data_IF_694761952473
#
_entry.id   IF_694761952473
#
_cell.length_a   1.000
_cell.length_b   1.000
_cell.length_c   1.000
_cell.angle_alpha   90.00
_cell.angle_beta   90.00
_cell.angle_gamma   90.00
#
_symmetry.space_group_name_H-M   'P 1'
#
loop_
_entity.id
_entity.type
_entity.pdbx_description
1 polymer ?
#
# COMPACT_ATOMS: atom_id res chain seq x y z
N UNK A 1 -63.65 61.68 -29.37
CA UNK A 1 -62.34 62.47 -29.59
C UNK A 1 -61.26 62.44 -28.42
N UNK A 2 -60.66 61.17 -27.83
CA UNK A 2 -59.74 61.07 -26.86
C UNK A 2 -58.51 61.22 -27.51
N UNK A 3 -57.25 61.42 -27.65
CA UNK A 3 -56.25 61.35 -27.74
C UNK A 3 -55.67 60.60 -26.62
N UNK A 4 -55.02 59.16 -26.13
CA UNK A 4 -54.54 58.85 -25.14
C UNK A 4 -52.60 59.11 -25.32
N UNK A 5 -52.19 60.00 -24.77
CA UNK A 5 -50.84 59.75 -24.62
C UNK A 5 -50.22 58.70 -23.84
N UNK A 6 -49.19 57.85 -24.78
CA UNK A 6 -48.68 56.64 -24.01
C UNK A 6 -47.35 57.44 -23.70
N UNK A 7 -47.22 56.89 -22.48
CA UNK A 7 -45.55 57.17 -21.37
C UNK A 7 -44.69 56.29 -21.52
N UNK A 8 -43.53 56.11 -22.38
CA UNK A 8 -42.53 54.52 -22.30
C UNK A 8 -41.51 55.27 -21.18
N UNK A 9 -41.77 54.35 -20.33
CA UNK A 9 -40.61 54.37 -19.32
C UNK A 9 -39.82 53.70 -19.68
N UNK A 10 -38.68 54.52 -20.11
CA UNK A 10 -36.56 53.82 -19.97
C UNK A 10 -36.12 52.99 -18.21
N UNK A 11 -36.40 52.10 -19.18
CA UNK A 11 -35.83 51.28 -17.47
C UNK A 11 -34.23 51.22 -17.52
N UNK A 12 -33.32 51.98 -17.08
CA UNK A 12 -32.08 51.77 -16.79
C UNK A 12 -31.72 50.11 -16.23
N UNK A 13 -31.35 48.79 -16.70
CA UNK A 13 -30.66 48.16 -16.48
C UNK A 13 -29.05 47.87 -16.12
N UNK A 14 -28.97 48.38 -14.66
CA UNK A 14 -27.48 48.83 -13.79
C UNK A 14 -27.29 46.94 -13.85
N UNK A 15 -26.08 46.73 -14.89
CA UNK A 15 -25.25 45.32 -14.97
C UNK A 15 -24.30 45.45 -13.63
N UNK A 16 -24.10 45.10 -12.55
CA UNK A 16 -23.25 44.79 -11.68
C UNK A 16 -22.69 43.75 -12.16
N UNK A 17 -20.95 43.98 -12.53
CA UNK A 17 -20.23 43.02 -12.75
C UNK A 17 -19.99 42.54 -11.50
N UNK A 18 -19.86 41.51 -11.25
CA UNK A 18 -19.29 40.93 -10.11
C UNK A 18 -17.83 40.13 -10.62
N UNK A 19 -16.65 40.88 -10.32
CA UNK A 19 -15.63 40.54 -10.28
C UNK A 19 -15.32 39.14 -9.53
N UNK A 20 -15.55 38.03 -9.50
CA UNK A 20 -14.84 37.32 -9.06
C UNK A 20 -13.64 36.80 -8.74
N UNK A 21 -13.39 37.26 -7.88
CA UNK A 21 -11.38 36.99 -7.56
C UNK A 21 -11.60 35.66 -7.51
N UNK A 22 -10.80 35.30 -8.43
CA UNK A 22 -10.39 33.69 -8.40
C UNK A 22 -9.18 34.20 -7.40
N UNK A 23 -9.60 33.41 -6.28
CA UNK A 23 -8.21 33.08 -5.16
C UNK A 23 -7.28 32.23 -5.89
N UNK A 24 -5.92 32.30 -6.35
CA UNK A 24 -5.32 31.57 -6.77
C UNK A 24 -4.98 30.28 -5.33
N UNK A 25 -5.46 29.22 -5.72
CA UNK A 25 -5.06 27.80 -4.74
C UNK A 25 -3.65 28.63 -4.21
N UNK A 26 -3.16 28.09 -3.19
CA UNK A 26 -1.85 27.97 -2.70
C UNK A 26 -1.01 26.65 -3.64
N UNK A 27 -0.15 26.50 -4.38
CA UNK A 27 0.69 25.79 -4.99
C UNK A 27 1.21 25.34 -4.00
N UNK A 28 0.66 23.89 -3.54
CA UNK A 28 1.70 23.25 -2.55
C UNK A 28 3.41 23.22 -3.37
N UNK A 29 3.99 23.87 -2.12
CA UNK A 29 5.65 23.95 -2.31
C UNK A 29 6.03 22.54 -2.51
N UNK A 30 6.68 22.08 -2.95
CA UNK A 30 7.26 21.00 -3.20
C UNK A 30 8.67 20.49 -2.32
N UNK A 31 8.46 19.78 -1.23
CA UNK A 31 9.52 20.14 -0.79
C UNK A 31 10.57 19.74 -1.25
N UNK A 32 11.77 21.06 -1.47
CA UNK A 32 12.78 20.63 -1.87
C UNK A 32 13.82 19.49 -1.14
N UNK A 33 14.51 18.20 -2.01
CA UNK A 33 15.29 17.57 -1.89
C UNK A 33 16.18 18.28 -1.40
N UNK A 34 16.50 17.54 -0.14
CA UNK A 34 18.10 17.90 0.47
C UNK A 34 19.05 17.60 -0.37
N UNK A 35 20.13 18.31 -0.33
CA UNK A 35 20.96 18.32 -1.39
C UNK A 35 22.40 16.83 -0.44
N UNK A 36 22.29 16.41 0.78
CA UNK A 36 23.14 15.15 1.53
C UNK A 36 22.43 14.33 1.12
N UNK A 37 21.36 14.17 0.29
CA UNK A 37 20.30 13.13 -0.23
C UNK A 37 19.84 12.26 1.22
N UNK A 38 20.50 12.01 2.49
CA UNK A 38 19.96 11.76 3.67
C UNK A 38 18.87 11.86 4.28
N UNK A 39 18.50 13.73 4.84
CA UNK A 39 17.90 14.29 5.22
C UNK A 39 16.44 14.10 4.98
N UNK A 40 15.53 13.14 6.09
CA UNK A 40 14.03 13.64 5.53
C UNK A 40 13.70 14.56 6.15
N UNK A 41 13.06 15.72 5.49
CA UNK A 41 12.27 16.65 5.99
C UNK A 41 11.35 16.23 6.82
N UNK A 42 10.40 16.95 7.86
CA UNK A 42 9.33 16.67 8.25
C UNK A 42 7.90 17.18 7.98
N UNK A 43 7.22 15.94 7.68
CA UNK A 43 5.60 16.15 6.95
C UNK A 43 5.41 17.85 7.18
N UNK A 44 5.22 18.45 5.72
CA UNK A 44 4.64 19.93 6.08
C UNK A 44 3.25 20.15 6.67
N UNK A 45 3.12 20.79 7.26
CA UNK A 45 1.83 21.08 8.04
C UNK A 45 1.01 22.43 7.29
N UNK A 46 1.90 23.09 6.43
CA UNK A 46 1.32 24.47 6.24
C UNK A 46 0.28 25.17 5.47
N UNK A 47 0.21 23.27 4.52
CA UNK A 47 -1.88 23.28 3.97
C UNK A 47 -2.66 23.54 5.12
N UNK A 48 -3.71 23.99 4.74
CA UNK A 48 -4.98 24.28 5.56
C UNK A 48 -6.03 23.47 4.64
N UNK A 49 -6.81 22.12 5.06
CA UNK A 49 -7.48 21.46 4.73
C UNK A 49 -9.05 22.63 4.78
N UNK A 50 -9.67 22.28 3.91
CA UNK A 50 -11.82 22.43 4.26
C UNK A 50 -11.87 21.92 5.50
N UNK A 51 -12.71 22.49 6.19
CA UNK A 51 -13.63 21.87 7.00
C UNK A 51 -14.97 21.44 6.72
N UNK A 52 -14.96 20.24 7.90
CA UNK A 52 -16.97 19.52 7.64
C UNK A 52 -17.86 20.73 7.99
N UNK A 53 -18.99 19.91 7.67
CA UNK A 53 -19.83 20.79 8.49
C UNK A 53 -19.68 20.95 10.39
N UNK A 54 -18.98 19.92 10.53
CA UNK A 54 -19.26 19.69 12.16
C UNK A 54 -17.95 20.40 12.73
N UNK A 55 -17.14 20.32 11.82
CA UNK A 55 -15.94 21.58 12.35
C UNK A 55 -14.57 20.85 12.14
N UNK A 56 -14.64 19.27 11.61
CA UNK A 56 -13.43 18.37 11.39
C UNK A 56 -12.68 18.87 10.24
N UNK A 57 -11.59 18.75 10.27
CA UNK A 57 -10.93 18.72 8.89
C UNK A 57 -11.25 17.88 7.79
N UNK A 58 -11.77 17.95 6.70
CA UNK A 58 -12.35 17.50 5.72
C UNK A 58 -10.97 16.54 4.60
N UNK A 59 -11.20 15.11 5.15
CA UNK A 59 -10.51 13.92 4.38
C UNK A 59 -10.89 13.47 3.81
N UNK A 60 -12.17 13.55 3.03
CA UNK A 60 -13.53 12.69 2.38
C UNK A 60 -13.34 13.34 1.10
N UNK A 61 -12.31 12.05 0.60
CA UNK A 61 -12.47 11.61 -0.95
C UNK A 61 -11.78 9.96 -1.07
N UNK A 62 -11.92 10.04 -2.55
CA UNK A 62 -11.04 8.88 -3.07
C UNK A 62 -9.61 9.20 -3.29
N UNK A 63 -9.22 8.49 -2.90
CA UNK A 63 -7.45 8.38 -2.90
C UNK A 63 -6.79 7.01 -3.73
N UNK A 64 -5.67 7.06 -3.95
CA UNK A 64 -4.58 5.79 -4.39
C UNK A 64 -3.35 5.44 -4.59
N UNK A 65 -3.32 4.52 -4.23
CA UNK A 65 -1.56 4.26 -4.29
C UNK A 65 -0.98 3.81 -5.17
N UNK A 66 -1.92 3.74 -6.19
CA UNK A 66 -1.45 3.32 -7.47
C UNK A 66 -0.27 3.60 -8.23
N UNK A 67 0.02 5.45 -7.90
CA UNK A 67 1.50 5.79 -8.39
C UNK A 67 2.12 5.43 -7.42
N UNK A 68 2.62 4.93 -6.24
CA UNK A 68 3.42 4.51 -5.66
C UNK A 68 3.69 2.89 -5.92
N UNK A 69 3.08 2.64 -6.27
CA UNK A 69 2.95 0.96 -7.17
C UNK A 69 3.58 0.64 -8.26
N UNK A 70 3.39 1.59 -9.14
CA UNK A 70 3.90 1.82 -10.76
C UNK A 70 4.64 2.20 -10.75
N UNK A 71 5.10 2.77 -9.93
CA UNK A 71 6.58 3.56 -10.05
C UNK A 71 7.75 2.78 -9.17
N UNK A 72 6.84 1.63 -8.45
CA UNK A 72 8.03 0.49 -7.82
C UNK A 72 8.58 1.13 -6.68
N UNK A 73 7.84 2.14 -5.37
CA UNK A 73 9.02 2.63 -4.60
C UNK A 73 8.85 1.42 -3.37
N UNK A 74 9.48 0.78 -3.32
CA UNK A 74 9.96 -0.43 -2.31
C UNK A 74 9.62 -0.01 -0.88
N UNK A 75 9.42 -1.19 -0.34
CA UNK A 75 8.57 -1.29 0.97
C UNK A 75 9.93 -0.68 1.88
N UNK A 76 10.86 -1.93 1.85
CA UNK A 76 12.50 -1.91 2.49
C UNK A 76 13.11 -0.90 1.28
N UNK A 77 14.27 -0.27 2.15
CA UNK A 77 15.47 0.19 1.17
C UNK A 77 16.49 -0.59 0.41
N UNK A 78 16.68 -1.15 -1.22
CA UNK A 78 17.34 -1.08 -1.65
C UNK A 78 18.98 -1.19 -0.96
N UNK A 79 19.78 -1.83 -0.79
CA UNK A 79 21.16 -2.44 -0.26
C UNK A 79 22.18 -1.51 -0.68
N UNK A 80 21.54 -0.91 -2.24
CA UNK A 80 22.95 -0.11 -3.22
C UNK A 80 22.34 1.28 -2.44
N UNK A 81 21.07 1.65 -1.56
CA UNK A 81 21.01 2.95 -1.51
C UNK A 81 21.35 3.32 -0.14
N UNK A 82 21.94 2.24 0.26
CA UNK A 82 22.68 2.69 2.09
C UNK A 82 22.04 3.56 2.57
N UNK A 83 22.30 4.69 3.29
CA UNK A 83 21.28 5.75 4.37
C UNK A 83 20.47 6.53 3.42
N UNK A 84 20.45 6.67 1.94
CA UNK A 84 20.22 7.92 1.50
C UNK A 84 18.59 7.15 0.73
N UNK A 85 18.08 8.06 1.59
CA UNK A 85 16.49 8.67 1.37
C UNK A 85 15.89 8.97 0.13
N UNK A 86 16.85 9.49 -1.04
CA UNK A 86 16.43 10.06 -2.01
C UNK A 86 17.63 9.63 -3.29
N UNK A 87 16.78 9.05 -4.53
CA UNK A 87 17.45 9.35 -5.79
C UNK A 87 18.25 10.46 -5.99
N UNK A 88 19.41 9.52 -6.55
CA UNK A 88 20.16 10.87 -7.77
C UNK A 88 19.59 11.14 -8.73
N UNK A 89 19.83 12.51 -9.13
CA UNK A 89 19.08 13.16 -10.47
C UNK A 89 19.32 12.36 -11.81
N UNK A 90 20.10 10.78 -11.73
CA UNK A 90 20.45 10.56 -13.14
C UNK A 90 19.34 9.48 -12.68
N UNK A 91 20.11 8.61 -11.01
CA UNK A 91 18.75 7.58 -11.27
C UNK A 91 17.35 8.04 -11.19
N UNK A 92 16.97 9.01 -11.04
CA UNK A 92 15.39 9.90 -11.23
C UNK A 92 15.30 9.66 -12.78
N UNK A 93 16.42 10.17 -13.36
CA UNK A 93 16.48 10.38 -14.97
C UNK A 93 15.71 8.96 -15.52
N UNK A 94 16.45 7.92 -14.97
CA UNK A 94 16.66 6.41 -15.45
C UNK A 94 15.08 5.88 -15.08
N UNK A 95 14.24 6.12 -13.89
CA UNK A 95 12.93 6.24 -13.54
C UNK A 95 11.96 6.93 -14.06
N UNK A 96 12.03 8.24 -14.19
CA UNK A 96 11.47 9.20 -15.47
C UNK A 96 11.39 8.08 -16.97
N UNK A 97 12.54 7.51 -17.61
CA UNK A 97 12.51 7.18 -18.76
C UNK A 97 11.68 5.54 -18.53
N UNK A 98 11.94 4.95 -17.42
CA UNK A 98 11.22 3.44 -17.26
C UNK A 98 9.60 4.48 -17.36
N UNK A 99 8.79 5.14 -16.66
CA UNK A 99 7.83 5.61 -16.38
C UNK A 99 7.30 5.95 -17.69
N UNK A 100 8.25 6.52 -18.59
CA UNK A 100 7.64 7.37 -19.82
C UNK A 100 7.42 5.85 -20.68
N UNK A 101 8.06 5.08 -20.60
CA UNK A 101 8.12 3.72 -21.95
C UNK A 101 6.68 2.95 -21.02
N UNK A 102 6.28 3.19 -19.93
CA UNK A 102 5.33 2.44 -19.21
C UNK A 102 4.22 2.98 -19.55
N UNK A 103 3.68 4.22 -19.29
CA UNK A 103 2.88 5.01 -20.21
C UNK A 103 2.43 4.70 -21.90
N UNK A 104 3.66 4.70 -22.55
CA UNK A 104 3.40 4.50 -23.58
C UNK A 104 3.29 2.91 -23.98
N UNK A 105 3.38 1.68 -23.31
CA UNK A 105 3.38 0.32 -23.18
C UNK A 105 1.67 0.14 -22.91
N UNK A 106 1.43 0.69 -22.01
CA UNK A 106 -0.19 0.45 -21.47
C UNK A 106 -0.65 1.58 -21.85
N UNK A 107 -0.75 2.81 -22.40
CA UNK A 107 -1.41 3.48 -22.58
C UNK A 107 -1.69 4.30 -21.42
N UNK A 108 -1.71 6.20 -21.55
CA UNK A 108 -1.88 7.09 -20.42
C UNK A 108 -3.55 6.77 -19.70
N UNK A 109 -3.44 6.55 -18.08
CA UNK A 109 -4.41 6.60 -17.61
C UNK A 109 -5.28 7.99 -17.66
N UNK A 110 -6.47 7.78 -17.91
CA UNK A 110 -6.94 9.08 -18.09
C UNK A 110 -6.39 9.91 -16.83
N UNK A 111 -6.90 10.87 -17.46
CA UNK A 111 -6.91 12.65 -16.31
C UNK A 111 -7.78 12.38 -14.96
N UNK A 112 -6.69 11.91 -14.15
CA UNK A 112 -7.47 12.04 -12.48
C UNK A 112 -8.18 13.00 -12.65
N UNK A 113 -8.79 13.43 -11.24
CA UNK A 113 -9.37 14.65 -10.74
C UNK A 113 -8.48 15.93 -10.44
N UNK A 114 -6.54 15.06 -10.14
CA UNK A 114 -5.61 16.05 -9.77
C UNK A 114 -5.11 16.36 -11.07
N UNK A 115 -5.25 16.21 -12.29
CA UNK A 115 -4.85 16.89 -13.73
C UNK A 115 -3.68 15.47 -13.68
N UNK A 116 -2.75 14.31 -13.11
CA UNK A 116 -2.26 13.64 -13.22
C UNK A 116 -2.06 12.89 -14.43
N UNK A 117 -1.16 12.92 -15.51
CA UNK A 117 -1.49 12.22 -17.15
C UNK A 117 -0.81 10.59 -17.16
N UNK A 118 -1.06 10.13 -16.31
CA UNK A 118 -0.27 8.55 -15.86
C UNK A 118 1.08 8.73 -14.53
N UNK A 119 2.07 7.90 -15.08
CA UNK A 119 2.84 7.81 -14.27
C UNK A 119 4.11 8.86 -14.39
N UNK A 120 4.14 9.17 -15.42
CA UNK A 120 5.62 9.87 -15.49
C UNK A 120 5.30 11.11 -15.22
N UNK A 121 3.58 12.07 -15.76
CA UNK A 121 3.73 12.92 -15.16
C UNK A 121 3.40 13.58 -13.39
N UNK A 122 2.92 12.17 -12.72
CA UNK A 122 2.59 12.02 -11.42
C UNK A 122 4.46 12.23 -10.85
N UNK A 123 5.22 11.24 -11.60
CA UNK A 123 6.50 11.73 -10.97
C UNK A 123 7.15 13.08 -11.18
N UNK A 124 6.78 13.39 -12.09
CA UNK A 124 7.09 15.62 -12.29
C UNK A 124 6.97 16.10 -11.06
N UNK A 125 5.70 15.34 -10.77
CA UNK A 125 5.40 16.69 -10.19
C UNK A 125 5.18 16.27 -7.93
N UNK A 126 5.60 14.99 -8.08
CA UNK A 126 5.51 14.36 -6.83
C UNK A 126 7.25 14.05 -6.15
N UNK A 127 7.46 14.49 -4.93
CA UNK A 127 8.87 14.67 -4.17
C UNK A 127 8.74 12.80 -4.19
N UNK A 128 7.49 12.35 -3.76
CA UNK A 128 7.90 11.13 -2.84
C UNK A 128 8.17 10.36 -4.04
N UNK A 129 8.55 10.40 -5.85
CA UNK A 129 8.77 9.36 -6.68
C UNK A 129 10.22 9.43 -6.72
N UNK A 130 10.84 10.63 -5.86
CA UNK A 130 12.57 10.71 -5.55
C UNK A 130 12.52 9.59 -4.31
N UNK A 131 11.94 9.34 -3.87
CA UNK A 131 12.09 8.43 -2.77
C UNK A 131 13.25 7.07 -2.62
N UNK A 132 13.75 6.70 -2.28
CA UNK A 132 14.40 5.40 -2.09
C UNK A 132 13.74 4.30 -1.50
N UNK A 133 12.67 4.21 -0.96
CA UNK A 133 11.73 3.11 0.25
C UNK A 133 10.39 4.25 0.95
N UNK A 134 9.75 3.33 1.07
CA UNK A 134 8.45 3.58 1.79
C UNK A 134 8.98 3.83 3.42
N UNK A 135 9.78 2.76 3.85
CA UNK A 135 10.53 2.90 5.07
C UNK A 135 11.41 3.78 5.28
N UNK A 136 11.18 4.78 6.73
CA UNK A 136 11.72 5.82 6.95
C UNK A 136 12.69 5.60 7.94
N UNK A 137 11.99 4.87 8.73
CA UNK A 137 12.54 4.71 10.38
C UNK A 137 12.88 3.03 10.70
N UNK A 138 13.96 2.86 10.99
CA UNK A 138 15.31 3.06 10.81
C UNK A 138 15.63 3.79 10.17
N UNK A 139 16.93 4.28 10.22
CA UNK A 139 17.19 5.48 9.66
C UNK A 139 18.38 4.57 8.09
N UNK A 140 18.29 3.13 7.85
CA UNK A 140 18.85 2.92 6.91
C UNK A 140 17.22 2.26 6.07
N UNK A 141 16.68 2.37 6.83
CA UNK A 141 15.56 1.70 5.58
C UNK A 141 15.14 0.71 5.54
N UNK A 142 15.69 -0.22 6.29
CA UNK A 142 15.20 -1.29 6.51
C UNK A 142 14.25 -1.90 7.76
N UNK A 143 13.59 -3.04 7.81
CA UNK A 143 12.78 -3.44 9.13
C UNK A 143 13.99 -3.95 9.98
N UNK A 144 13.85 -3.42 11.42
CA UNK A 144 14.67 -3.59 12.47
C UNK A 144 15.22 -5.44 12.51
N UNK A 145 16.22 -5.86 13.07
CA UNK A 145 16.61 -7.20 13.39
C UNK A 145 14.64 -7.88 14.25
N UNK A 146 14.54 -9.04 14.23
CA UNK A 146 14.05 -9.82 14.34
C UNK A 146 14.19 -9.88 16.09
N UNK A 147 13.26 -10.09 17.16
CA UNK A 147 13.83 -10.87 18.74
C UNK A 147 13.91 -12.21 18.22
N UNK A 148 14.79 -13.07 19.45
CA UNK A 148 14.82 -14.66 19.30
C UNK A 148 13.35 -14.86 19.53
N UNK A 149 12.41 -14.66 19.83
CA UNK A 149 10.96 -15.09 19.58
C UNK A 149 10.51 -14.92 18.40
N UNK A 150 11.12 -13.85 17.61
CA UNK A 150 10.35 -13.47 16.16
C UNK A 150 11.19 -13.99 14.91
N UNK A 151 12.20 -14.35 15.42
CA UNK A 151 13.05 -15.02 14.78
C UNK A 151 12.61 -16.55 14.61
N UNK A 152 12.15 -17.10 15.76
CA UNK A 152 11.44 -18.30 16.07
C UNK A 152 10.26 -18.44 15.14
N UNK A 153 9.44 -17.51 15.32
CA UNK A 153 8.76 -17.69 14.44
C UNK A 153 8.22 -17.16 13.15
N UNK A 154 9.05 -16.41 12.72
CA UNK A 154 10.09 -16.82 11.33
C UNK A 154 10.02 -17.69 10.63
N UNK A 155 11.31 -18.72 11.08
CA UNK A 155 11.61 -19.87 11.08
C UNK A 155 10.73 -21.56 10.89
N UNK A 156 9.64 -20.80 11.97
CA UNK A 156 8.74 -22.00 11.82
C UNK A 156 7.52 -21.49 10.97
N UNK A 157 7.22 -20.57 11.05
CA UNK A 157 5.62 -19.55 10.19
C UNK A 157 6.12 -20.14 8.91
N UNK A 158 4.69 -20.46 8.74
CA UNK A 158 4.16 -20.87 6.90
C UNK A 158 3.74 -19.64 6.41
N UNK A 159 3.69 -19.20 5.43
CA UNK A 159 2.95 -18.68 4.69
C UNK A 159 2.73 -19.82 3.37
N UNK A 160 1.66 -19.51 2.17
CA UNK A 160 1.01 -20.62 1.52
C UNK A 160 1.61 -20.99 0.85
N UNK A 161 3.00 -20.41 0.18
CA UNK A 161 3.85 -20.23 -1.22
C UNK A 161 5.47 -20.59 -0.51
N UNK A 162 5.99 -21.18 0.51
CA UNK A 162 7.17 -21.83 1.14
C UNK A 162 7.08 -23.47 0.19
N UNK A 163 8.91 -23.19 -0.19
CA UNK A 163 9.13 -24.37 -0.38
C UNK A 163 8.73 -25.34 0.39
N UNK A 164 8.02 -26.96 -0.57
CA UNK A 164 7.84 -27.93 -0.04
C UNK A 164 6.45 -28.30 0.89
N UNK A 165 5.48 -26.52 0.80
CA UNK A 165 4.46 -26.83 1.66
C UNK A 165 3.05 -27.78 0.77
N UNK A 166 2.96 -28.86 1.72
CA UNK A 166 1.85 -29.38 0.97
C UNK A 166 0.73 -28.58 1.61
N UNK A 167 -0.20 -29.00 0.57
CA UNK A 167 -1.78 -28.48 1.02
C UNK A 167 -2.85 -29.94 1.06
N UNK A 168 -3.41 -29.76 2.03
CA UNK A 168 -4.47 -31.10 2.94
C UNK A 168 -5.72 -29.98 2.89
N UNK A 169 -6.00 -28.88 3.06
CA UNK A 169 -6.48 -28.40 4.03
C UNK A 169 -6.93 -26.35 3.44
N UNK A 170 -7.94 -26.13 4.19
CA UNK A 170 -8.02 -24.10 3.56
C UNK A 170 -6.93 -23.90 4.54
N UNK A 171 -6.22 -24.44 5.95
CA UNK A 171 -5.75 -23.53 7.30
C UNK A 171 -4.45 -24.14 6.47
N UNK A 172 -4.10 -24.30 4.87
CA UNK A 172 -2.63 -24.95 4.91
C UNK A 172 -2.44 -23.28 3.76
N UNK A 173 -3.59 -22.82 3.58
CA UNK A 173 -3.53 -21.32 2.96
C UNK A 173 -3.19 -19.89 4.24
N UNK A 174 -2.80 -18.75 3.85
CA UNK A 174 -2.66 -17.50 4.28
C UNK A 174 -4.15 -16.83 4.20
N UNK A 175 -4.11 -15.97 5.60
CA UNK A 175 -5.52 -14.72 5.58
C UNK A 175 -5.80 -14.31 3.75
N UNK A 176 -4.69 -14.11 2.87
CA UNK A 176 -4.31 -13.71 2.18
C UNK A 176 -4.94 -14.14 0.95
N UNK A 177 -4.64 -15.67 0.76
CA UNK A 177 -5.41 -16.41 0.01
C UNK A 177 -6.34 -17.17 -0.04
N UNK A 178 -7.13 -17.24 1.16
CA UNK A 178 -8.48 -17.63 1.63
C UNK A 178 -9.39 -16.15 1.49
N UNK A 179 -8.93 -15.11 0.80
CA UNK A 179 -9.45 -13.87 1.21
C UNK A 179 -10.17 -12.92 2.24
N UNK A 180 -8.96 -13.51 3.23
CA UNK A 180 -9.90 -12.46 5.01
C UNK A 180 -9.30 -11.31 4.52
N UNK A 181 -7.98 -11.18 4.41
CA UNK A 181 -7.26 -9.81 4.78
C UNK A 181 -5.38 -10.29 4.00
N UNK A 182 -5.10 -8.85 3.96
CA UNK A 182 -3.61 -8.96 3.56
C UNK A 182 -2.82 -8.86 4.90
N UNK A 183 -3.31 -8.77 6.15
CA UNK A 183 -3.48 -8.17 7.44
C UNK A 183 -3.20 -6.55 7.53
N UNK A 184 -2.84 -6.23 8.70
CA UNK A 184 -2.86 -5.08 9.15
C UNK A 184 -1.51 -4.72 9.98
N UNK A 185 -0.26 -3.93 9.56
CA UNK A 185 -0.86 -2.80 8.77
C UNK A 185 -0.62 -3.04 6.95
N UNK A 186 0.06 -3.87 6.85
CA UNK A 186 0.05 -4.52 5.31
C UNK A 186 -0.94 -3.95 4.29
N UNK A 187 -2.43 -3.91 4.93
CA UNK A 187 -3.55 -3.72 3.51
C UNK A 187 -3.49 -2.33 3.76
N UNK A 188 -2.70 -1.29 4.15
CA UNK A 188 -2.66 -0.17 4.18
C UNK A 188 -1.46 0.22 2.62
N UNK A 189 -0.57 -0.44 2.60
CA UNK A 189 0.46 0.02 1.46
C UNK A 189 0.11 -0.60 0.57
N UNK A 190 0.79 -0.14 -0.41
CA UNK A 190 0.96 -0.11 -2.34
C UNK A 190 0.83 -1.56 -2.40
N UNK A 191 -0.35 -1.92 -3.54
CA UNK A 191 -0.01 -3.26 -4.17
C UNK A 191 -0.31 -3.21 -5.45
N UNK A 192 0.16 -4.77 -6.23
CA UNK A 192 -0.15 -4.29 -7.84
C UNK A 192 -1.11 -3.72 -8.51
N UNK A 193 -2.32 -3.89 -7.94
CA UNK A 193 -3.53 -3.45 -8.35
C UNK A 193 -4.82 -3.27 -7.09
N UNK A 194 -5.94 -2.50 -7.19
CA UNK A 194 -6.93 -2.47 -6.44
C UNK A 194 -6.47 -1.40 -5.25
N UNK A 195 -5.66 -0.14 -5.34
CA UNK A 195 -5.21 0.60 -4.49
C UNK A 195 -5.98 1.70 -4.53
N UNK A 196 -7.38 1.66 -4.36
CA UNK A 196 -8.34 3.00 -3.93
C UNK A 196 -8.16 2.63 -2.35
N UNK A 197 -8.39 3.88 -1.80
CA UNK A 197 -8.65 4.10 -0.37
C UNK A 197 -9.46 5.63 -0.42
N UNK A 198 -10.82 4.91 -0.43
CA UNK A 198 -12.18 5.82 0.35
C UNK A 198 -12.51 6.10 1.80
N UNK A 199 -12.48 7.28 2.05
CA UNK A 199 -12.39 8.15 3.09
C UNK A 199 -14.06 9.13 3.29
N UNK A 200 -14.49 8.51 3.66
CA UNK A 200 -16.09 8.97 4.27
C UNK A 200 -16.22 9.52 6.14
N UNK A 201 -16.93 10.81 5.84
CA UNK A 201 -16.77 11.38 7.77
C UNK A 201 -18.16 11.65 8.12
N UNK A 202 -18.16 11.70 9.31
CA UNK A 202 -19.94 11.85 10.02
C UNK A 202 -19.29 12.53 11.17
N UNK A 203 -20.33 12.75 11.75
CA UNK A 203 -19.37 13.39 13.51
C UNK A 203 -19.11 12.65 14.16
N UNK A 204 -17.84 12.57 15.06
CA UNK A 204 -17.29 11.59 15.91
C UNK A 204 -16.69 10.51 15.17
N UNK A 205 -16.86 10.44 13.78
CA UNK A 205 -16.06 9.22 13.02
C UNK A 205 -15.45 9.44 12.04
N UNK A 206 -14.68 8.65 11.55
CA UNK A 206 -13.81 8.33 10.27
C UNK A 206 -14.18 7.23 9.92
N UNK A 207 -14.02 6.96 8.21
CA UNK A 207 -14.28 5.62 7.85
C UNK A 207 -13.21 5.23 6.59
N UNK A 208 -12.14 4.80 6.91
CA UNK A 208 -11.22 4.19 5.55
C UNK A 208 -11.17 3.04 4.98
N UNK A 209 -12.18 3.05 4.07
CA UNK A 209 -12.80 1.67 3.03
C UNK A 209 -11.32 1.44 2.14
N UNK A 210 -10.75 0.56 2.21
CA UNK A 210 -9.60 -0.29 1.36
C UNK A 210 -10.49 -1.16 0.08
N UNK A 211 -9.89 -0.80 -1.13
CA UNK A 211 -10.50 -0.98 -1.97
C UNK A 211 -10.45 -2.88 -2.06
N UNK A 212 -8.92 -2.97 -1.51
CA UNK A 212 -8.87 -4.88 -1.46
C UNK A 212 -8.88 -5.12 -0.11
N UNK A 213 -10.01 -5.86 0.22
CA UNK A 213 -10.18 -6.08 1.68
C UNK A 213 -9.89 -5.30 2.78
N UNK A 214 -10.52 -4.68 2.99
CA UNK A 214 -10.78 -3.79 4.81
C UNK A 214 -11.87 -2.79 4.61
N UNK A 215 -12.39 -2.53 5.67
CA UNK A 215 -12.97 -1.62 6.17
C UNK A 215 -12.66 -0.68 7.55
N UNK A 216 -12.15 0.31 8.22
CA UNK A 216 -12.17 0.83 9.25
C UNK A 216 -12.84 1.70 9.70
N UNK A 217 -13.66 1.36 10.64
CA UNK A 217 -14.70 2.18 11.39
C UNK A 217 -14.21 2.87 12.46
N UNK A 218 -13.38 4.16 12.26
CA UNK A 218 -12.93 4.75 13.57
C UNK A 218 -13.28 5.93 14.27
N UNK A 219 -13.75 5.76 15.69
CA UNK A 219 -14.26 6.94 16.33
C UNK A 219 -13.09 7.66 16.42
N UNK A 220 -13.69 9.44 16.43
CA UNK A 220 -12.60 10.61 16.53
C UNK A 220 -13.22 10.96 18.00
N UNK A 221 -11.76 10.86 19.20
CA UNK A 221 -12.44 11.41 20.47
C UNK A 221 -11.32 10.24 21.28
N UNK A 222 -12.04 10.50 23.12
CA UNK A 222 -11.65 9.90 23.63
C UNK A 222 -12.16 8.54 23.91
N UNK A 223 -12.65 7.67 22.96
CA UNK A 223 -13.06 6.43 23.20
C UNK A 223 -11.74 5.55 23.57
N UNK A 224 -11.80 4.53 24.60
CA UNK A 224 -11.15 3.59 24.86
C UNK A 224 -11.00 2.56 24.06
N UNK A 225 -10.00 1.73 23.82
CA UNK A 225 -9.82 0.78 23.14
C UNK A 225 -10.53 -0.86 23.43
N UNK A 226 -11.11 -1.62 22.92
CA UNK A 226 -11.50 -2.87 23.17
C UNK A 226 -10.53 -3.59 24.13
N UNK A 227 -10.90 -4.56 25.41
CA UNK A 227 -10.12 -5.18 26.04
C UNK A 227 -9.48 -6.35 25.49
N UNK A 228 -8.16 -6.35 25.68
CA UNK A 228 -7.12 -7.30 24.45
C UNK A 228 -7.66 -8.65 24.57
N UNK A 229 -8.72 -9.32 24.74
CA UNK A 229 -8.77 -10.73 24.23
C UNK A 229 -9.94 -10.46 22.84
N UNK A 230 -10.12 -9.03 22.65
CA UNK A 230 -11.21 -8.82 21.58
C UNK A 230 -9.81 -8.37 20.33
N UNK A 231 -9.70 -9.41 19.31
CA UNK A 231 -8.90 -8.95 18.31
C UNK A 231 -10.00 -9.02 16.58
N UNK A 232 -9.42 -7.82 16.23
CA UNK A 232 -9.76 -7.96 14.52
C UNK A 232 -8.66 -7.88 13.69
N UNK A 233 -9.06 -8.50 11.89
CA UNK A 233 -8.05 -8.36 11.31
C UNK A 233 -7.61 -7.14 11.19
N UNK A 234 -8.47 -5.92 11.16
CA UNK A 234 -7.75 -4.57 10.77
C UNK A 234 -7.88 -4.06 12.25
N UNK A 235 -7.56 -4.50 13.28
CA UNK A 235 -7.14 -4.19 14.74
C UNK A 235 -8.81 -3.40 14.86
N UNK A 236 -8.27 -2.47 15.96
CA UNK A 236 -9.12 -1.72 17.03
C UNK A 236 -8.34 -0.14 16.67
N UNK A 237 -9.01 0.59 15.77
CA UNK A 237 -8.58 2.17 15.76
C UNK A 237 -9.44 3.09 16.86
N UNK A 238 -8.60 4.16 17.05
CA UNK A 238 -9.22 5.32 17.68
C UNK A 238 -8.46 6.21 17.04
N UNK A 239 -9.42 7.63 16.85
CA UNK A 239 -8.55 8.83 16.22
C UNK A 239 -8.84 10.00 17.26
N UNK A 240 -7.33 10.99 16.78
CA UNK A 240 -7.84 12.22 17.87
C UNK A 240 -6.79 13.29 16.62
N UNK A 241 -7.33 14.27 16.98
CA UNK A 241 -6.84 15.57 16.16
C UNK A 241 -5.94 16.37 16.74
N UNK A 242 -4.79 16.41 16.27
CA UNK A 242 -3.51 17.02 16.83
C UNK A 242 -2.79 18.17 15.66
N UNK A 243 -3.60 19.17 15.59
CA UNK A 243 -3.76 20.70 15.04
C UNK A 243 -4.51 20.00 13.73
N UNK A 244 -3.57 20.10 12.50
CA UNK A 244 -4.56 19.62 10.97
C UNK A 244 -4.04 18.22 10.87
N UNK A 245 -3.70 17.59 11.62
CA UNK A 245 -2.93 15.93 11.65
C UNK A 245 -4.16 15.28 12.33
N UNK A 246 -4.49 14.25 11.58
CA UNK A 246 -5.23 13.18 12.41
C UNK A 246 -4.43 12.10 12.53
N UNK A 247 -4.58 11.82 13.86
CA UNK A 247 -3.47 10.91 14.61
C UNK A 247 -4.90 9.27 14.55
N UNK A 248 -4.37 8.48 14.38
CA UNK A 248 -5.20 7.12 14.45
C UNK A 248 -4.03 6.10 15.36
N UNK A 249 -4.56 5.53 16.45
CA UNK A 249 -3.64 4.72 17.43
C UNK A 249 -4.48 3.18 16.85
N UNK A 250 -4.02 2.32 16.65
CA UNK A 250 -4.34 0.87 16.07
C UNK A 250 -4.06 -0.24 17.47
N UNK A 251 -4.76 -0.80 17.96
CA UNK A 251 -3.93 -1.87 18.95
C UNK A 251 -5.29 -3.25 18.05
N UNK A 252 -5.54 -4.24 19.09
CA UNK A 252 -6.06 -5.27 19.63
C UNK A 252 -6.08 -5.95 18.16
N UNK A 253 -4.52 -5.54 16.96
CA UNK A 253 -4.55 -6.65 16.22
C UNK A 253 -4.84 -7.83 16.25
N UNK A 254 -5.50 -8.73 14.92
CA UNK A 254 -5.48 -10.03 15.12
C UNK A 254 -4.22 -11.06 15.24
N UNK A 255 -3.35 -11.76 16.05
CA UNK A 255 -2.37 -12.08 15.70
C UNK A 255 -2.51 -13.68 15.45
N UNK A 256 -2.22 -14.33 14.57
CA UNK A 256 -2.39 -15.37 13.91
C UNK A 256 -4.04 -15.55 13.37
N UNK A 257 -3.78 -17.04 12.69
CA UNK A 257 -5.32 -17.29 12.32
C UNK A 257 -5.69 -18.55 13.30
N UNK A 258 -7.15 -18.17 13.96
CA UNK A 258 -7.37 -19.23 14.75
C UNK A 258 -8.50 -20.75 14.65
N UNK A 259 -7.81 -20.92 13.20
CA UNK A 259 -8.42 -22.30 12.52
C UNK A 259 -6.60 -23.03 12.44
N UNK A 260 -5.67 -22.64 12.69
CA UNK A 260 -4.82 -23.27 13.08
C UNK A 260 -4.04 -23.46 14.19
N UNK A 261 -3.43 -24.64 14.69
CA UNK A 261 -2.94 -25.64 15.50
C UNK A 261 -1.43 -24.58 16.06
N UNK A 262 -0.94 -23.64 14.93
CA UNK A 262 0.12 -22.18 15.81
C UNK A 262 0.19 -21.49 15.07
N UNK A 263 -0.57 -20.39 16.23
CA UNK A 263 -1.42 -19.26 16.06
C UNK A 263 -0.23 -18.01 15.56
N UNK A 264 1.00 -18.35 15.71
CA UNK A 264 1.92 -17.50 14.80
C UNK A 264 2.38 -18.13 13.74
N UNK A 265 2.22 -19.25 12.89
CA UNK A 265 2.40 -19.91 11.55
C UNK A 265 1.55 -19.35 10.50
N UNK A 266 0.43 -17.95 10.99
CA UNK A 266 -0.45 -17.76 9.96
C UNK A 266 -0.74 -16.46 10.51
N UNK A 267 -0.25 -15.64 11.01
CA UNK A 267 -0.47 -14.45 11.58
C UNK A 267 -0.78 -13.35 10.33
N UNK A 268 -1.68 -12.78 10.56
CA UNK A 268 -1.58 -11.21 9.69
C UNK A 268 -0.25 -10.75 9.65
N UNK A 269 0.45 -10.93 8.75
CA UNK A 269 1.89 -9.95 8.81
C UNK A 269 1.55 -8.75 8.56
N UNK A 270 2.54 -7.69 9.41
CA UNK A 270 2.50 -6.39 8.88
C UNK A 270 3.02 -5.64 7.94
N UNK A 271 3.61 -6.98 7.24
CA UNK A 271 4.80 -6.95 5.63
C UNK A 271 3.95 -7.76 4.69
N UNK A 272 3.32 -7.65 3.93
CA UNK A 272 2.83 -8.77 3.19
C UNK A 272 3.63 -8.07 2.14
N UNK A 273 4.88 -8.85 1.66
CA UNK A 273 5.62 -8.78 0.20
C UNK A 273 4.90 -9.07 -1.12
N UNK A 274 4.15 -8.33 -1.24
CA UNK A 274 3.19 -8.34 -2.61
C UNK A 274 3.45 -6.98 -3.20
N UNK A 275 4.00 -6.10 -2.93
CA UNK A 275 4.02 -4.99 -3.44
C UNK A 275 4.56 -5.03 -5.07
N UNK A 276 6.17 -6.13 -5.22
CA UNK A 276 6.28 -6.20 -6.08
C UNK A 276 6.50 -7.53 -7.34
N UNK A 277 5.67 -8.51 -6.54
CA UNK A 277 5.18 -9.75 -7.09
C UNK A 277 6.48 -10.71 -5.98
N UNK A 278 6.78 -10.20 -4.79
CA UNK A 278 7.87 -11.02 -4.67
C UNK A 278 7.31 -12.19 -3.77
N UNK A 279 8.03 -13.09 -3.50
CA UNK A 279 7.87 -14.45 -2.55
C UNK A 279 7.09 -13.82 -1.59
N UNK A 280 6.67 -15.11 -0.78
CA UNK A 280 5.86 -14.69 0.22
C UNK A 280 6.77 -14.89 1.42
N UNK A 281 7.91 -15.20 0.92
CA UNK A 281 9.05 -15.57 2.29
C UNK A 281 9.16 -14.30 2.98
N UNK A 282 8.71 -13.22 3.21
CA UNK A 282 8.69 -12.05 3.72
C UNK A 282 7.69 -12.00 4.60
N UNK A 283 7.03 -12.86 4.89
CA UNK A 283 5.47 -12.60 5.99
C UNK A 283 6.27 -12.53 7.68
N UNK A 284 6.43 -11.54 8.64
CA UNK A 284 6.56 -11.87 9.53
C UNK A 284 5.32 -12.07 10.01
N UNK A 285 5.42 -12.77 11.26
CA UNK A 285 4.19 -12.67 12.14
C UNK A 285 3.78 -11.49 13.18
N UNK A 286 2.82 -11.33 13.74
CA UNK A 286 2.27 -10.39 14.48
C UNK A 286 1.60 -10.97 15.45
N UNK A 287 2.73 -10.50 16.91
CA UNK A 287 2.47 -10.55 18.40
C UNK A 287 0.48 -10.02 18.72
N UNK A 288 0.27 -10.92 19.88
CA UNK A 288 -0.70 -9.61 20.37
C UNK A 288 -0.49 -8.17 21.01
N UNK A 289 0.92 -8.19 21.19
CA UNK A 289 1.26 -6.50 21.57
C UNK A 289 1.42 -5.99 20.42
N UNK A 290 1.27 -6.03 19.10
CA UNK A 290 1.33 -5.54 18.13
C UNK A 290 0.58 -4.44 17.95
N UNK A 291 0.86 -2.80 18.09
CA UNK A 291 0.30 -1.51 17.37
C UNK A 291 0.70 -0.71 16.72
N UNK A 292 0.00 0.45 16.16
CA UNK A 292 0.60 1.38 15.37
C UNK A 292 -0.11 2.52 15.09
N UNK A 293 0.77 3.77 15.47
CA UNK A 293 0.17 5.10 15.08
C UNK A 293 0.41 5.61 13.73
N UNK A 294 -0.55 5.97 13.29
CA UNK A 294 -1.37 6.27 11.79
C UNK A 294 -0.74 7.97 11.99
N UNK A 295 -0.48 8.87 11.49
CA UNK A 295 -0.04 10.55 11.39
C UNK A 295 -0.64 11.18 10.19
N UNK A 296 -2.18 11.14 9.73
CA UNK A 296 -2.74 11.39 8.47
C UNK A 296 -2.51 12.90 7.79
N UNK A 297 -1.65 13.57 7.41
CA UNK A 297 -1.91 14.85 6.85
C UNK A 297 -1.37 15.19 5.71
N UNK A 298 -2.94 16.28 5.38
CA UNK A 298 -3.15 16.47 3.92
C UNK A 298 -1.99 18.08 4.14
N UNK A 299 -1.02 17.43 3.08
CA UNK A 299 0.19 18.25 2.50
C UNK A 299 -0.36 19.41 1.23
N UNK A 300 -1.12 18.90 0.73
CA UNK A 300 -1.84 19.69 -0.46
C UNK A 300 -3.69 19.36 -0.31
N UNK A 301 -4.18 20.23 -1.32
CA UNK A 301 -5.34 19.81 -1.83
C UNK A 301 -5.78 18.08 -2.45
N UNK A 302 -4.57 17.71 -2.76
CA UNK A 302 -5.04 16.41 -3.49
C UNK A 302 -3.73 15.63 -3.23
N UNK A 303 -3.49 15.76 -1.83
CA UNK A 303 -2.41 14.82 -1.21
C UNK A 303 -2.59 14.88 0.55
N UNK A 304 -2.43 13.75 1.10
CA UNK A 304 -2.46 12.68 2.43
C UNK A 304 -0.74 12.55 2.13
N UNK A 305 -0.15 12.92 3.07
CA UNK A 305 1.01 12.16 3.96
C UNK A 305 0.45 11.36 4.72
N UNK A 306 0.44 10.27 4.75
CA UNK A 306 0.73 8.86 5.53
C UNK A 306 1.87 8.51 6.69
N UNK A 307 2.17 8.73 7.40
CA UNK A 307 3.36 8.06 8.54
C UNK A 307 2.97 7.39 9.51
N UNK A 308 3.26 5.97 9.20
CA UNK A 308 2.30 4.95 9.95
C UNK A 308 3.64 4.17 10.83
N UNK A 309 4.07 4.38 12.36
CA UNK A 309 4.90 3.81 13.02
C UNK A 309 4.29 2.08 13.31
N UNK A 310 4.71 1.62 13.46
CA UNK A 310 4.67 -0.17 13.80
C UNK A 310 5.78 -0.30 14.93
N UNK A 311 5.08 -0.93 15.76
CA UNK A 311 5.83 -1.24 17.26
C UNK A 311 5.06 -2.65 17.65
N UNK A 312 6.17 -3.39 17.86
CA UNK A 312 5.78 -4.98 18.10
C UNK A 312 6.77 -5.48 18.82
N UNK A 313 6.99 -5.60 20.17
CA UNK A 313 8.17 -5.48 21.17
C UNK A 313 8.35 -7.34 21.09
N UNK A 314 7.85 -8.06 21.25
CA UNK A 314 7.68 -9.09 20.43
C UNK A 314 8.21 -10.03 19.43
N UNK A 315 7.76 -9.35 18.30
CA UNK A 315 8.73 -9.61 17.11
C UNK A 315 9.79 -9.13 16.23
N UNK A 316 9.80 -7.56 16.94
CA UNK A 316 11.22 -6.77 16.38
C UNK A 316 11.75 -6.72 17.33
N UNK A 317 13.22 -6.23 17.17
CA UNK A 317 14.00 -4.99 18.38
C UNK A 317 13.81 -3.68 18.68
N UNK A 318 13.17 -3.25 17.68
CA UNK A 318 12.62 -1.56 17.40
C UNK A 318 11.62 -1.77 16.98
N UNK A 319 10.89 -0.60 17.07
CA UNK A 319 9.40 0.11 16.12
C UNK A 319 10.03 0.70 14.34
N UNK A 320 9.06 0.21 13.87
CA UNK A 320 9.70 1.16 12.46
C UNK A 320 8.06 2.06 12.00
N UNK A 321 9.24 2.77 11.34
CA UNK A 321 8.45 3.87 10.44
C UNK A 321 7.84 4.15 8.71
N UNK A 322 6.84 4.05 8.46
CA UNK A 322 6.64 3.95 7.03
C UNK A 322 6.06 5.75 7.08
N UNK A 323 6.25 5.76 4.96
CA UNK A 323 5.79 7.14 4.43
C UNK A 323 5.65 7.29 3.69
N UNK A 324 3.99 7.04 3.29
CA UNK A 324 3.50 7.18 1.63
C UNK A 324 2.93 8.27 1.64
N UNK A 325 2.78 8.39 0.23
CA UNK A 325 1.72 9.63 -0.36
C UNK A 325 0.17 9.24 -0.59
N UNK A 326 -0.97 9.14 -0.34
CA UNK A 326 -2.36 9.29 -0.81
C UNK A 326 -2.54 10.43 -1.68
N UNK A 327 -2.68 9.71 -3.15
CA UNK A 327 -2.70 11.12 -4.27
C UNK A 327 -4.27 10.69 -4.49
N UNK A 328 -4.96 11.77 -4.19
CA UNK A 328 -6.56 12.15 -4.27
C UNK A 328 -6.84 11.80 -5.94
N UNK A 329 -7.58 11.19 -6.16
CA UNK A 329 -8.56 10.95 -7.67
C UNK A 329 -10.05 10.12 -7.70
N UNK A 330 -10.85 10.95 -7.21
CA UNK A 330 -12.34 11.30 -7.50
C UNK A 330 -12.98 10.86 -8.39
N UNK A 331 -12.37 10.16 -9.68
CA UNK A 331 -12.32 9.56 -10.65
C UNK A 331 -12.22 8.32 -10.67
N UNK A 332 -11.32 8.12 -9.64
CA UNK A 332 -11.11 6.74 -9.54
C UNK A 332 -12.72 5.72 -9.31
N UNK A 333 -12.70 4.37 -10.21
CA UNK A 333 -13.23 3.46 -9.86
C UNK A 333 -13.47 2.34 -9.07
N UNK A 334 -13.70 2.53 -7.87
CA UNK A 334 -14.15 1.74 -6.94
C UNK A 334 -14.92 0.67 -7.14
N UNK A 335 -14.18 -0.50 -7.64
CA UNK A 335 -14.84 -2.07 -7.64
C UNK A 335 -15.21 -2.76 -6.30
N UNK A 336 -16.15 -3.69 -6.19
CA UNK A 336 -16.17 -4.64 -5.57
C UNK A 336 -14.93 -5.69 -5.64
N UNK A 337 -14.01 -6.02 -4.70
CA UNK A 337 -13.10 -6.97 -4.55
C UNK A 337 -13.73 -8.50 -4.15
N UNK A 338 -14.21 -8.97 -5.39
CA UNK A 338 -15.02 -9.96 -4.85
C UNK A 338 -14.03 -11.16 -5.41
N UNK A 339 -13.33 -11.18 -3.89
CA UNK A 339 -11.85 -12.44 -4.19
C UNK A 339 -12.64 -13.65 -3.91
N UNK A 340 -13.56 -13.79 -3.11
CA UNK A 340 -14.53 -15.00 -3.20
C UNK A 340 -14.93 -15.69 -4.49
N UNK A 341 -15.23 -15.35 -5.04
CA UNK A 341 -15.79 -15.64 -6.83
C UNK A 341 -15.03 -16.56 -7.27
N UNK A 342 -13.61 -15.97 -7.59
CA UNK A 342 -12.73 -16.76 -7.76
C UNK A 342 -11.80 -17.88 -6.92
N UNK A 343 -11.94 -17.96 -5.68
CA UNK A 343 -11.59 -18.67 -4.73
C UNK A 343 -11.73 -20.22 -4.58
N UNK A 344 -11.98 -20.82 -5.93
CA UNK A 344 -11.85 -22.01 -6.78
C UNK A 344 -10.28 -22.72 -6.76
N UNK A 345 -9.56 -21.50 -6.60
CA UNK A 345 -8.29 -22.18 -6.81
C UNK A 345 -7.96 -22.93 -5.45
N UNK A 346 -8.11 -22.57 -4.41
CA UNK A 346 -7.36 -23.25 -3.04
C UNK A 346 -8.34 -24.39 -3.09
N UNK A 347 -9.24 -24.92 -3.74
CA UNK A 347 -9.65 -26.63 -3.75
C UNK A 347 -8.69 -27.01 -4.87
N UNK A 348 -8.51 -26.05 -5.76
CA UNK A 348 -7.68 -27.24 -6.95
C UNK A 348 -6.19 -27.15 -6.52
N UNK A 349 -5.61 -26.22 -5.77
CA UNK A 349 -4.24 -26.57 -5.44
C UNK A 349 -4.21 -27.47 -4.00
N UNK A 350 -5.17 -27.96 -3.39
CA UNK A 350 -6.04 -29.24 -2.65
C UNK A 350 -5.42 -30.42 -3.09
N UNK A 351 -6.30 -30.47 -4.16
CA UNK A 351 -6.41 -31.59 -5.08
C UNK A 351 -5.60 -31.65 -5.76
N UNK A 352 -4.46 -30.84 -6.38
CA UNK A 352 -3.35 -31.16 -7.11
C UNK A 352 -2.18 -31.42 -5.98
N UNK A 353 -2.40 -30.71 -4.74
CA UNK A 353 -0.91 -31.08 -4.33
C UNK A 353 -1.28 -32.82 -3.68
N UNK A 354 -2.26 -33.18 -3.35
CA UNK A 354 -2.96 -34.45 -3.01
C UNK A 354 -2.08 -35.15 -4.08
N UNK A 355 -2.81 -35.04 -5.43
CA UNK A 355 -2.80 -36.21 -6.17
C UNK A 355 -1.05 -36.18 -6.67
N UNK A 356 -0.27 -35.32 -6.46
CA UNK A 356 1.16 -35.21 -6.70
C UNK A 356 1.73 -35.91 -5.66
N UNK A 357 1.62 -35.67 -4.75
CA UNK A 357 2.26 -36.71 -3.52
C UNK A 357 2.13 -38.13 -3.68
N UNK A 358 0.97 -38.15 -4.16
CA UNK A 358 0.40 -39.46 -4.51
C UNK A 358 1.48 -39.97 -5.26
N UNK A 359 1.44 -39.46 -6.97
CA UNK A 359 2.33 -39.98 -7.73
C UNK A 359 3.71 -40.11 -7.34
N UNK A 360 4.09 -39.08 -6.44
CA UNK A 360 5.45 -39.31 -5.79
C UNK A 360 5.81 -40.52 -4.87
N UNK A 361 4.75 -40.60 -3.99
CA UNK A 361 4.62 -41.73 -3.65
C UNK A 361 4.45 -43.37 -3.79
N UNK A 362 4.34 -43.19 -5.29
CA UNK A 362 3.74 -44.24 -5.70
C UNK A 362 5.44 -44.40 -6.98
N UNK A 363 6.66 -43.49 -7.08
CA UNK A 363 7.69 -43.73 -7.26
C UNK A 363 7.37 -43.12 -9.21
N UNK A 364 5.98 -42.45 -9.19
CA UNK A 364 5.52 -42.17 -10.80
C UNK A 364 6.19 -40.77 -11.04
N UNK A 365 6.51 -40.01 -9.89
CA UNK A 365 7.68 -38.81 -10.46
C UNK A 365 8.21 -38.32 -8.89
N UNK A 366 9.52 -37.91 -9.45
CA UNK A 366 10.06 -36.94 -8.94
C UNK A 366 9.85 -36.01 -7.75
N UNK A 367 9.95 -35.94 -6.42
CA UNK A 367 9.21 -34.55 -5.77
C UNK A 367 9.88 -32.91 -6.56
N UNK A 368 9.36 -32.69 -6.81
CA UNK A 368 9.33 -30.93 -7.52
C UNK A 368 9.22 -30.05 -6.65
N UNK A 369 9.93 -29.04 -6.47
CA UNK A 369 9.97 -27.91 -5.61
C UNK A 369 9.32 -26.78 -6.69
N UNK A 370 8.13 -26.65 -6.89
CA UNK A 370 7.36 -25.49 -7.77
C UNK A 370 7.92 -24.34 -7.32
N UNK A 371 8.58 -24.21 -6.14
CA UNK A 371 8.57 -22.49 -5.39
C UNK A 371 9.74 -22.29 -6.09
N UNK A 372 10.74 -22.71 -6.27
CA UNK A 372 12.14 -21.77 -6.61
C UNK A 372 12.33 -21.10 -7.66
N UNK A 373 11.27 -20.88 -8.54
CA UNK A 373 10.84 -19.79 -9.77
C UNK A 373 10.46 -18.59 -8.91
N UNK A 374 9.92 -18.42 -7.63
CA UNK A 374 9.45 -17.04 -7.36
C UNK A 374 10.44 -16.22 -6.36
N UNK A 375 11.70 -16.71 -6.38
CA UNK A 375 12.44 -16.25 -5.50
C UNK A 375 12.53 -14.78 -6.59
N UNK A 376 12.43 -13.56 -5.92
CA UNK A 376 12.57 -12.08 -5.85
C UNK A 376 13.10 -11.53 -5.25
N UNK A 377 14.42 -10.48 -6.00
CA UNK A 377 15.60 -10.33 -4.99
C UNK A 377 15.36 -8.83 -4.66
N UNK A 378 14.77 -8.83 -3.58
CA UNK A 378 14.26 -7.36 -2.78
C UNK A 378 15.25 -6.68 -2.00
N UNK A 379 16.10 -6.67 -2.68
CA UNK A 379 17.25 -6.25 -2.08
C UNK A 379 17.76 -5.07 -2.81
N UNK A 380 17.40 -5.05 -4.17
CA UNK A 380 18.02 -4.11 -5.25
C UNK A 380 16.63 -3.58 -5.53
N UNK A 381 16.74 -2.46 -6.33
CA UNK A 381 16.02 -1.77 -6.94
C UNK A 381 15.70 -1.80 -8.32
N UNK A 382 14.88 -2.49 -8.98
CA UNK A 382 14.51 -3.00 -10.28
C UNK A 382 14.71 -1.45 -11.12
N UNK A 383 14.57 -0.84 -10.66
CA UNK A 383 14.75 0.26 -11.56
C UNK A 383 16.16 0.79 -12.58
N UNK A 384 16.98 0.41 -11.24
CA UNK A 384 18.56 0.91 -11.18
C UNK A 384 19.44 -0.10 -11.98
N UNK A 385 18.92 -1.27 -12.69
CA UNK A 385 19.47 -2.85 -13.08
C UNK A 385 20.43 -3.73 -12.21
N UNK A 386 19.52 -3.79 -11.82
CA UNK A 386 19.97 -5.34 -11.31
C UNK A 386 20.27 -6.45 -12.17
N UNK A 387 21.77 -6.75 -11.79
CA UNK A 387 22.21 -7.65 -12.68
C UNK A 387 20.80 -8.25 -13.83
N UNK A 388 20.74 -8.95 -14.86
CA UNK A 388 20.06 -9.67 -15.71
C UNK A 388 20.00 -11.10 -14.57
N UNK A 389 19.45 -11.68 -14.31
CA UNK A 389 18.69 -12.78 -13.93
C UNK A 389 19.79 -13.73 -14.35
N UNK A 390 20.40 -14.21 -13.74
CA UNK A 390 21.61 -15.79 -14.28
C UNK A 390 21.06 -16.71 -15.09
N UNK A 391 20.98 -16.06 -16.24
CA UNK A 391 20.85 -17.08 -17.60
C UNK A 391 20.38 -18.36 -17.26
N UNK A 392 19.05 -18.71 -17.48
CA UNK A 392 18.74 -20.09 -16.63
C UNK A 392 19.50 -20.88 -17.90
N UNK A 393 19.97 -22.34 -16.92
CA UNK A 393 20.90 -23.17 -17.72
C UNK A 393 20.02 -23.58 -18.64
N UNK A 394 20.02 -23.63 -19.97
CA UNK A 394 19.39 -24.16 -20.93
C UNK A 394 19.66 -26.14 -20.64
N UNK A 395 17.80 -26.16 -20.31
CA UNK A 395 17.77 -27.45 -20.52
C UNK A 395 18.60 -28.27 -21.70
N UNK A 396 19.53 -29.06 -21.93
CA UNK A 396 20.09 -30.03 -22.77
C UNK A 396 19.07 -30.40 -23.17
N UNK A 397 18.51 -30.11 -24.41
CA UNK A 397 18.15 -31.07 -25.27
C UNK A 397 19.27 -31.99 -25.75
N UNK A 398 18.83 -33.14 -24.84
CA UNK A 398 19.82 -34.29 -24.64
C UNK A 398 18.91 -35.23 -26.19
N UNK A 399 18.93 -34.82 -27.35
CA UNK A 399 18.78 -35.73 -28.64
C UNK A 399 19.56 -37.37 -28.08
N UNK A 400 18.84 -38.08 -27.83
CA UNK A 400 19.11 -39.67 -27.99
C UNK A 400 19.12 -39.53 -29.11
N UNK A 401 20.20 -40.21 -29.75
CA UNK A 401 20.52 -40.42 -31.42
C UNK A 401 19.45 -42.22 -31.58
N UNK A 402 18.10 -41.92 -32.23
CA UNK A 402 17.92 -43.42 -32.86
C UNK A 402 18.77 -43.82 -34.15
N UNK A 403 19.60 -44.68 -33.35
CA UNK A 403 20.82 -45.92 -34.31
C UNK A 403 20.31 -46.88 -33.37
N UNK A 404 20.22 -47.80 -35.11
CA UNK A 404 20.30 -49.52 -34.87
C UNK A 404 18.66 -50.05 -35.02
#
# INVERSE_FOLDING_TARGET
>A
MNCSTVSVRLAVAVIALATASFAAAPIAVAQKRPADLETLPPVPTNYTPPKTPWGDYDFSHTYTLDNLADARILFQRPKEYGTRVWVTDEEFARRMKAAEGSDSHFGVRGASTTGTKGLADWMRHSDFAKRTSLLVSPANGRLPPLTPQGQRLYETGRSSWVPGQAFDWVDDFDTWDRCITRGFPASMFPNRYNNGIRIFQSPGYIVIALEMLGTRVIPIGDAAHWPKPLESWMGNSRAHWEGKTLVIETTNIKSGDSATHDPFKRAASPVIVTMVGGAPLDTTPTSPEARTVERLTMTGPNTIMDELTYSDPETYTAPWTAREEWTRDDSYKFYEYACHEGDVQVRNYIVASRAERAKVARGEKPATDNLARFTTDFDHDPGVGAPPPAARPTASNGKEGAGG
#
